data_IF_488432470677
#
_entry.id   IF_488432470677
#
_cell.length_a   1.000
_cell.length_b   1.000
_cell.length_c   1.000
_cell.angle_alpha   90.00
_cell.angle_beta   90.00
_cell.angle_gamma   90.00
#
_symmetry.space_group_name_H-M   'P 1'
#
loop_
_entity.id
_entity.type
_entity.pdbx_description
1 polymer ?
#
# COMPACT_ATOMS: atom_id res chain seq x y z
N UNK A 1 -60.45 48.01 -22.36
CA UNK A 1 -60.24 47.76 -21.42
C UNK A 1 -58.70 46.88 -21.06
N UNK A 2 -57.85 47.80 -20.84
CA UNK A 2 -56.64 47.28 -19.76
C UNK A 2 -55.65 46.08 -20.30
N UNK A 3 -54.43 46.32 -20.44
CA UNK A 3 -53.06 46.13 -20.87
C UNK A 3 -52.56 45.37 -19.63
N UNK A 4 -51.79 44.32 -19.50
CA UNK A 4 -50.70 43.63 -18.63
C UNK A 4 -49.94 42.65 -19.56
N UNK A 5 -48.84 42.59 -20.40
CA UNK A 5 -47.13 43.26 -19.82
C UNK A 5 -46.61 41.95 -19.51
N UNK A 6 -45.82 41.04 -20.22
CA UNK A 6 -44.30 40.34 -19.61
C UNK A 6 -44.98 39.08 -18.63
N UNK A 7 -44.43 38.20 -19.22
CA UNK A 7 -43.51 37.08 -18.57
C UNK A 7 -42.57 36.46 -19.45
N UNK A 8 -41.37 37.09 -20.08
CA UNK A 8 -40.32 36.40 -20.38
C UNK A 8 -39.71 35.02 -19.47
N UNK A 9 -40.44 34.10 -20.63
CA UNK A 9 -39.93 33.17 -19.72
C UNK A 9 -38.22 33.06 -20.34
N UNK A 10 -37.56 33.34 -19.81
CA UNK A 10 -36.07 33.10 -19.67
C UNK A 10 -35.33 31.90 -20.15
N UNK A 11 -35.00 31.17 -21.29
CA UNK A 11 -34.26 30.48 -21.60
C UNK A 11 -32.85 30.51 -20.62
N UNK A 12 -32.82 29.79 -19.40
CA UNK A 12 -31.89 29.15 -18.73
C UNK A 12 -30.94 28.60 -19.50
N UNK A 13 -30.15 28.37 -20.40
CA UNK A 13 -29.45 27.59 -20.49
C UNK A 13 -28.46 27.24 -18.79
N UNK A 14 -28.87 25.82 -18.82
CA UNK A 14 -27.99 24.91 -18.03
C UNK A 14 -27.05 24.36 -18.82
N UNK A 15 -26.10 25.44 -19.06
CA UNK A 15 -24.92 25.10 -19.08
C UNK A 15 -24.16 23.96 -18.30
N UNK A 16 -24.54 22.04 -18.82
CA UNK A 16 -24.14 21.28 -18.12
C UNK A 16 -22.78 21.45 -17.66
N UNK A 17 -22.77 21.52 -16.09
CA UNK A 17 -20.84 21.72 -15.93
C UNK A 17 -20.59 20.47 -16.23
N UNK A 18 -19.10 20.49 -16.56
CA UNK A 18 -18.41 19.32 -17.40
C UNK A 18 -18.45 18.41 -15.76
N UNK A 19 -18.98 17.48 -15.61
CA UNK A 19 -18.36 16.61 -14.67
C UNK A 19 -17.14 16.83 -14.46
N UNK A 20 -16.42 17.32 -13.26
CA UNK A 20 -15.02 17.62 -13.12
C UNK A 20 -14.20 16.05 -13.13
N UNK A 21 -13.34 15.52 -13.97
CA UNK A 21 -13.32 14.62 -14.00
C UNK A 21 -12.40 13.78 -12.62
N UNK A 22 -13.15 13.24 -11.86
CA UNK A 22 -13.24 12.95 -10.39
C UNK A 22 -11.43 12.60 -10.71
N UNK A 23 -10.87 13.07 -9.61
CA UNK A 23 -9.54 12.89 -9.81
C UNK A 23 -9.34 11.46 -9.02
N UNK A 24 -9.43 10.40 -10.02
CA UNK A 24 -9.53 9.46 -9.46
C UNK A 24 -8.21 8.69 -9.41
N UNK A 25 -7.75 9.29 -8.36
CA UNK A 25 -6.54 8.67 -7.98
C UNK A 25 -7.32 8.03 -6.67
N UNK A 26 -6.82 6.28 -7.21
CA UNK A 26 -7.01 5.38 -5.95
C UNK A 26 -6.91 5.54 -4.70
N UNK A 27 -8.07 5.57 -3.55
CA UNK A 27 -7.44 5.71 -2.25
C UNK A 27 -6.03 5.63 -1.83
N UNK A 28 -5.34 6.06 -1.48
CA UNK A 28 -3.94 5.24 -1.49
C UNK A 28 -3.89 4.76 0.32
N UNK A 29 -3.89 3.39 0.25
CA UNK A 29 -4.23 2.77 1.57
C UNK A 29 -2.58 2.77 1.93
N UNK A 30 -2.78 3.23 2.79
CA UNK A 30 -1.16 3.11 4.03
C UNK A 30 -1.49 1.44 4.99
N UNK A 31 -0.44 0.76 4.15
CA UNK A 31 -0.56 -1.04 4.81
C UNK A 31 0.65 -1.15 5.42
N UNK A 32 0.49 -1.63 6.61
CA UNK A 32 1.74 -2.21 7.71
C UNK A 32 2.09 -3.55 7.50
N UNK A 33 3.27 -3.47 7.19
CA UNK A 33 3.61 -5.11 6.80
C UNK A 33 4.23 -5.41 8.00
N UNK A 34 4.16 -6.77 8.73
CA UNK A 34 4.61 -7.66 9.46
C UNK A 34 5.36 -8.67 8.61
N UNK A 35 6.81 -8.20 8.69
CA UNK A 35 7.91 -9.72 8.34
C UNK A 35 8.11 -10.46 9.20
N UNK A 36 7.32 -11.66 9.65
CA UNK A 36 7.99 -12.59 10.52
C UNK A 36 9.21 -13.27 9.90
N UNK A 37 10.29 -13.62 10.09
CA UNK A 37 11.65 -14.17 9.76
C UNK A 37 11.37 -15.30 11.13
N UNK A 38 11.60 -16.38 10.41
CA UNK A 38 11.75 -17.89 11.65
C UNK A 38 13.50 -18.25 11.13
N UNK A 39 14.12 -17.97 12.45
CA UNK A 39 15.57 -18.62 12.11
C UNK A 39 15.49 -19.67 12.95
N UNK A 40 15.78 -21.13 12.26
CA UNK A 40 16.58 -22.37 13.21
C UNK A 40 17.38 -22.34 14.11
N UNK A 41 18.43 -20.93 14.32
CA UNK A 41 19.04 -20.62 15.33
C UNK A 41 18.97 -20.01 15.90
N UNK A 42 17.51 -19.35 15.72
CA UNK A 42 17.36 -17.53 16.22
C UNK A 42 18.18 -16.29 16.39
N UNK A 43 18.94 -16.70 15.55
CA UNK A 43 19.95 -15.66 14.88
C UNK A 43 19.69 -14.51 14.63
N UNK A 44 19.30 -13.42 14.61
CA UNK A 44 18.70 -12.36 13.64
C UNK A 44 19.70 -10.88 13.51
N UNK A 45 21.05 -10.97 14.04
CA UNK A 45 21.90 -10.48 14.17
C UNK A 45 22.29 -10.21 12.63
N UNK A 46 22.52 -8.88 12.15
CA UNK A 46 23.33 -8.67 10.72
C UNK A 46 21.65 -8.98 9.59
N UNK A 47 20.41 -9.49 10.00
CA UNK A 47 19.72 -9.13 9.04
C UNK A 47 19.23 -7.70 8.51
N UNK A 48 18.90 -7.69 7.73
CA UNK A 48 18.60 -5.93 6.77
C UNK A 48 17.49 -6.91 5.91
N UNK A 49 16.01 -6.18 5.61
CA UNK A 49 14.99 -5.88 5.35
C UNK A 49 14.63 -5.19 4.62
N UNK A 50 14.17 -5.51 3.48
CA UNK A 50 13.58 -4.38 2.10
C UNK A 50 11.89 -4.84 1.63
N UNK A 51 10.93 -3.82 1.53
CA UNK A 51 9.68 -4.21 0.74
C UNK A 51 10.12 -2.83 -0.41
N UNK A 52 9.62 -4.01 -1.96
CA UNK A 52 9.96 -2.96 -3.14
C UNK A 52 8.55 -3.35 -3.86
N UNK A 53 7.86 -2.06 -4.06
CA UNK A 53 6.92 -1.89 -4.70
C UNK A 53 7.57 -2.11 -5.82
N UNK A 54 6.87 -3.33 -6.90
CA UNK A 54 7.07 -3.68 -8.27
C UNK A 54 6.61 -2.71 -9.58
N UNK A 55 5.47 -1.68 -8.89
CA UNK A 55 5.12 -0.93 -9.83
C UNK A 55 5.46 0.46 -10.09
N UNK A 56 6.06 0.76 -8.61
CA UNK A 56 6.80 1.86 -8.77
C UNK A 56 7.80 2.01 -8.98
N UNK A 57 8.45 0.87 -8.02
CA UNK A 57 10.48 0.91 -7.68
C UNK A 57 10.65 1.41 -6.68
N UNK A 58 9.69 1.89 -5.63
CA UNK A 58 10.26 2.67 -4.69
C UNK A 58 10.41 1.56 -3.83
N UNK A 59 11.94 1.87 -2.87
CA UNK A 59 11.91 0.74 -1.68
C UNK A 59 11.75 1.39 -0.47
N UNK A 60 11.11 0.76 0.52
CA UNK A 60 10.71 0.83 1.22
C UNK A 60 11.58 -0.01 2.57
N UNK A 61 12.46 0.54 3.82
CA UNK A 61 13.28 -0.01 4.63
C UNK A 61 12.12 0.06 5.81
N UNK A 62 12.91 -0.42 6.74
CA UNK A 62 11.83 -1.06 7.84
C UNK A 62 11.76 0.31 8.56
N UNK A 63 10.62 -0.05 9.24
CA UNK A 63 10.24 1.26 10.62
C UNK A 63 11.06 1.10 12.09
N UNK A 64 10.95 -0.34 12.54
CA UNK A 64 11.39 -0.77 12.93
C UNK A 64 11.91 -2.65 13.38
N UNK A 65 12.55 -3.15 14.27
CA UNK A 65 13.12 -4.27 14.44
C UNK A 65 12.62 -5.06 15.81
N UNK A 66 12.23 -6.10 16.01
CA UNK A 66 12.26 -6.60 17.51
C UNK A 66 11.76 -8.01 17.13
N UNK A 67 12.19 -8.78 18.05
CA UNK A 67 12.28 -10.03 18.59
C UNK A 67 10.94 -10.72 19.15
N UNK A 68 9.83 -10.95 18.80
CA UNK A 68 8.56 -11.40 19.08
C UNK A 68 8.41 -13.25 19.31
N UNK A 69 8.32 -13.78 20.21
CA UNK A 69 8.11 -14.77 20.74
C UNK A 69 9.28 -16.46 19.90
N UNK A 70 10.26 -15.45 20.07
CA UNK A 70 12.05 -16.12 19.01
C UNK A 70 11.69 -16.05 17.86
N UNK A 71 10.95 -15.10 17.47
CA UNK A 71 10.47 -14.85 15.67
C UNK A 71 11.45 -13.15 15.42
N UNK A 72 12.19 -13.47 14.67
CA UNK A 72 12.40 -11.86 13.77
C UNK A 72 11.21 -11.03 13.42
N UNK A 73 11.21 -10.01 13.91
CA UNK A 73 10.01 -9.18 13.38
C UNK A 73 9.97 -7.92 12.29
N UNK A 74 9.84 -7.51 11.58
CA UNK A 74 9.85 -6.11 10.92
C UNK A 74 9.19 -5.28 10.67
N UNK A 75 8.67 -4.22 11.00
CA UNK A 75 7.49 -3.43 10.59
C UNK A 75 8.01 -2.69 9.33
N UNK A 76 6.81 -2.42 8.78
CA UNK A 76 6.98 -1.05 7.31
C UNK A 76 5.83 -0.73 7.36
N UNK A 77 5.65 0.83 7.22
CA UNK A 77 4.75 1.65 6.69
C UNK A 77 4.67 1.92 4.72
N UNK A 78 3.77 1.20 4.28
CA UNK A 78 3.98 1.74 2.93
C UNK A 78 2.98 2.07 2.18
N UNK A 79 2.64 2.57 1.23
CA UNK A 79 1.59 3.16 0.24
C UNK A 79 1.50 2.77 -0.67
N UNK A 80 0.24 2.63 -0.75
CA UNK A 80 0.16 1.38 -2.22
C UNK A 80 -1.24 1.47 -2.79
N UNK A 81 -1.50 0.92 -3.98
CA UNK A 81 -2.64 1.22 -4.28
C UNK A 81 -3.17 -0.40 -4.82
N UNK A 82 -4.38 -0.74 -4.84
CA UNK A 82 -5.27 -2.10 -5.82
C UNK A 82 -4.34 -2.36 -6.79
N UNK A 83 -4.27 -3.44 -7.26
CA UNK A 83 -3.12 -4.13 -7.84
C UNK A 83 -1.98 -3.90 -7.90
N UNK A 84 -1.31 -3.52 -7.07
CA UNK A 84 0.13 -3.16 -6.84
C UNK A 84 0.74 -4.32 -6.29
N UNK A 85 1.71 -4.71 -6.61
CA UNK A 85 2.57 -5.90 -6.18
C UNK A 85 4.05 -5.50 -6.03
N UNK A 86 4.08 -6.28 -4.68
CA UNK A 86 5.42 -5.98 -3.50
C UNK A 86 6.33 -6.84 -3.26
N UNK A 87 7.21 -6.91 -3.62
CA UNK A 87 8.23 -8.08 -3.49
C UNK A 87 8.68 -7.35 -1.50
N UNK A 88 9.42 -8.52 -1.26
CA UNK A 88 9.31 -9.02 0.54
C UNK A 88 11.13 -9.62 0.26
N UNK A 89 11.96 -8.84 0.70
CA UNK A 89 13.05 -9.44 0.74
C UNK A 89 13.98 -9.56 1.98
N UNK A 90 14.84 -10.38 2.45
CA UNK A 90 15.62 -10.21 4.05
C UNK A 90 16.86 -11.04 3.53
N UNK A 91 17.58 -10.33 3.66
CA UNK A 91 19.32 -10.46 3.41
C UNK A 91 20.14 -10.51 4.85
N UNK A 92 21.00 -11.37 4.71
CA UNK A 92 22.47 -11.51 5.86
C UNK A 92 23.27 -11.16 4.77
N UNK A 93 23.83 -9.78 5.32
CA UNK A 93 24.74 -9.52 4.21
C UNK A 93 24.31 -9.13 2.97
N UNK A 94 24.67 -9.92 1.93
CA UNK A 94 24.71 -9.61 0.23
C UNK A 94 23.52 -11.12 0.33
N UNK A 95 23.67 -12.31 0.86
CA UNK A 95 22.96 -13.45 0.82
C UNK A 95 21.60 -13.03 0.84
N UNK A 96 20.25 -13.09 -0.19
CA UNK A 96 19.02 -13.38 0.57
C UNK A 96 18.27 -14.97 1.03
N UNK A 97 18.34 -13.97 2.41
CA UNK A 97 18.06 -15.42 2.98
C UNK A 97 16.40 -16.02 3.45
N UNK A 98 15.35 -14.85 3.09
CA UNK A 98 14.09 -15.29 2.68
C UNK A 98 13.71 -14.02 1.54
N UNK A 99 12.55 -14.64 1.06
CA UNK A 99 11.62 -13.40 0.25
C UNK A 99 10.30 -14.02 -0.23
N UNK A 100 9.08 -13.16 -0.55
CA UNK A 100 8.03 -13.43 -0.89
C UNK A 100 7.35 -12.14 -1.45
N UNK A 101 6.49 -12.30 -2.23
CA UNK A 101 5.45 -11.78 -2.86
C UNK A 101 4.04 -11.35 -2.39
N UNK A 102 3.74 -9.66 -2.30
CA UNK A 102 2.27 -9.43 -2.00
C UNK A 102 1.95 -8.77 -2.86
N UNK A 103 0.14 -9.49 -3.63
CA UNK A 103 -0.58 -7.99 -4.20
C UNK A 103 -1.70 -7.81 -3.50
N UNK A 104 -1.53 -6.49 -3.79
CA UNK A 104 -2.97 -5.59 -2.45
C UNK A 104 -4.32 -6.16 -3.76
N UNK A 105 -5.24 -6.31 -3.27
CA UNK A 105 -6.50 -6.90 -3.32
C UNK A 105 -7.66 -5.80 -3.10
N UNK A 106 -8.94 -5.90 -3.91
CA UNK A 106 -10.18 -5.05 -3.09
C UNK A 106 -10.35 -4.70 -1.79
N UNK A 107 -10.32 -6.37 -0.98
CA UNK A 107 -10.58 -6.15 0.22
C UNK A 107 -9.56 -5.02 1.04
N UNK A 108 -7.94 -4.62 0.26
CA UNK A 108 -7.46 -3.97 1.24
C UNK A 108 -7.83 -2.48 1.43
N UNK A 109 -8.85 -1.93 1.14
CA UNK A 109 -8.63 -0.27 0.76
C UNK A 109 -8.84 0.44 2.05
N UNK A 110 -8.82 0.01 3.60
CA UNK A 110 -8.42 0.85 4.34
C UNK A 110 -7.36 0.17 5.55
N UNK A 111 -6.43 0.76 6.09
CA UNK A 111 -5.53 0.47 6.87
C UNK A 111 -5.24 -1.53 7.06
N UNK A 112 -4.51 -1.61 6.36
CA UNK A 112 -4.32 -3.35 6.05
C UNK A 112 -3.11 -3.77 6.75
N UNK A 113 -3.40 -4.83 7.94
CA UNK A 113 -1.90 -4.90 8.34
C UNK A 113 -1.54 -6.53 7.88
N UNK A 114 -0.22 -6.75 7.01
CA UNK A 114 -0.23 -7.59 5.96
C UNK A 114 0.71 -8.54 6.92
N UNK A 115 0.81 -9.70 7.81
CA UNK A 115 1.34 -11.01 7.99
C UNK A 115 2.11 -11.58 7.23
N UNK A 116 3.36 -11.67 6.70
CA UNK A 116 3.91 -12.70 5.34
C UNK A 116 5.02 -13.06 6.61
N UNK A 117 4.75 -14.50 6.74
CA UNK A 117 6.50 -15.32 7.11
C UNK A 117 7.18 -15.81 6.17
N UNK A 118 8.36 -15.66 6.51
CA UNK A 118 9.81 -15.95 5.15
C UNK A 118 10.88 -16.95 6.19
N UNK A 119 10.93 -18.26 5.64
CA UNK A 119 11.60 -19.28 6.19
C UNK A 119 13.31 -18.16 5.91
N UNK A 120 14.18 -18.39 6.57
CA UNK A 120 15.75 -18.19 6.30
C UNK A 120 15.78 -19.85 5.55
N UNK A 121 16.30 -19.70 4.62
CA UNK A 121 17.02 -21.01 3.95
C UNK A 121 18.40 -21.13 4.21
N UNK A 122 19.38 -21.70 4.71
CA UNK A 122 20.17 -21.99 4.53
C UNK A 122 21.20 -23.27 3.62
#
# INVERSE_FOLDING_TARGET
>A
MLNILKLALLLCYCTASPLTAKNTKAPEAIITFQLFVDSPSQSYSGLDASIKNENTGVIYTPQSFQIISGRGVFQFGVAGEIGEVFSLTVKSGTTTVASGTYTITATNTNQHYVATTVYMNY
#
